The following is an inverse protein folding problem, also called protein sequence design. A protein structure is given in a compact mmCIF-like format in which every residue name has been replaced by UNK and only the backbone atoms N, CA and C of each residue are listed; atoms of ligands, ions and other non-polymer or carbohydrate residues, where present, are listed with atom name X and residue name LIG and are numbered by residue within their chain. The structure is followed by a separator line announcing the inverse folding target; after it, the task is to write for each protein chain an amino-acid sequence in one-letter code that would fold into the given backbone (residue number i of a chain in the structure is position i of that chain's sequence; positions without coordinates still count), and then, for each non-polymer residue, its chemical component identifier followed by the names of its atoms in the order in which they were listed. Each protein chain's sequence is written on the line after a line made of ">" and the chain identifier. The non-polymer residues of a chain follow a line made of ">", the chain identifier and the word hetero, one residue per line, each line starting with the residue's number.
data_IF_498497250275
#
_entry.id   IF_498497250275
#
_cell.length_a   1.000
_cell.length_b   1.000
_cell.length_c   1.000
_cell.angle_alpha   90.00
_cell.angle_beta   90.00
_cell.angle_gamma   90.00
#
_symmetry.space_group_name_H-M   'P 1'
#
loop_
_entity.id
_entity.type
_entity.pdbx_description
1 polymer ?
#
# COMPACT_ATOMS: atom_id res chain seq x y z
N UNK A 1 -19.97 -5.40 27.89
CA UNK A 1 -19.37 -6.42 26.81
C UNK A 1 -19.22 -5.41 25.29
N UNK A 2 -18.33 -5.05 24.80
CA UNK A 2 -18.03 -4.97 23.38
C UNK A 2 -17.78 -5.68 22.45
N UNK A 3 -18.70 -6.01 21.56
CA UNK A 3 -19.13 -6.51 20.41
C UNK A 3 -17.71 -6.64 19.38
N UNK A 4 -17.25 -7.45 18.80
CA UNK A 4 -16.29 -7.52 18.07
C UNK A 4 -16.27 -6.82 16.65
N UNK A 5 -15.72 -5.71 16.41
CA UNK A 5 -15.24 -4.79 15.15
C UNK A 5 -14.30 -5.81 14.16
N UNK A 6 -14.46 -7.45 13.63
CA UNK A 6 -13.74 -8.04 12.86
C UNK A 6 -14.53 -8.38 11.89
N UNK A 7 -15.34 -7.78 11.17
CA UNK A 7 -16.20 -8.07 10.74
C UNK A 7 -15.88 -6.81 8.88
N UNK A 8 -15.45 -7.82 8.01
CA UNK A 8 -16.09 -7.37 6.64
C UNK A 8 -15.04 -6.12 6.17
N UNK A 9 -13.67 -6.88 5.87
CA UNK A 9 -12.88 -6.63 4.40
C UNK A 9 -13.11 -7.11 3.22
N UNK A 10 -14.52 -7.22 2.77
CA UNK A 10 -15.30 -7.26 1.60
C UNK A 10 -14.38 -7.50 0.90
N UNK A 11 -14.27 -8.16 -0.54
CA UNK A 11 -13.08 -8.26 -1.28
C UNK A 11 -13.49 -7.14 -2.44
N UNK A 12 -13.97 -6.18 -2.23
CA UNK A 12 -14.20 -5.22 -3.21
C UNK A 12 -14.04 -4.01 -3.35
N UNK A 13 -12.80 -3.29 -3.08
CA UNK A 13 -12.22 -2.63 -3.61
C UNK A 13 -11.76 -2.46 -4.65
N UNK A 14 -13.10 -1.47 -5.92
CA UNK A 14 -12.82 -0.72 -6.82
C UNK A 14 -11.79 -0.51 -7.64
N UNK A 15 -11.24 -0.29 -8.65
CA UNK A 15 -9.83 0.52 -8.65
C UNK A 15 -10.25 2.03 -8.65
N UNK A 16 -11.28 3.02 -8.17
CA UNK A 16 -11.14 4.06 -8.34
C UNK A 16 -11.25 4.51 -6.30
N UNK A 17 -11.13 3.16 -5.80
CA UNK A 17 -10.63 3.37 -4.21
C UNK A 17 -9.47 3.41 -4.08
N UNK A 18 -8.35 2.52 -4.92
CA UNK A 18 -7.20 2.29 -4.52
C UNK A 18 -6.15 3.37 -5.52
N UNK A 19 -6.84 4.12 -6.47
CA UNK A 19 -5.94 5.33 -7.29
C UNK A 19 -6.52 6.65 -6.82
N UNK A 20 -5.74 7.35 -6.96
CA UNK A 20 -6.42 8.96 -7.00
C UNK A 20 -5.47 9.61 -8.85
N UNK A 21 -6.73 9.37 -9.52
CA UNK A 21 -6.20 9.35 -11.09
C UNK A 21 -6.27 10.69 -11.60
N UNK A 22 -6.24 12.12 -10.61
CA UNK A 22 -6.57 13.01 -11.39
C UNK A 22 -4.71 13.11 -10.87
N UNK A 23 -3.90 13.10 -9.24
CA UNK A 23 -2.84 12.71 -9.12
C UNK A 23 -1.88 11.55 -9.98
N UNK A 24 -2.48 10.69 -10.15
CA UNK A 24 -1.86 9.59 -11.38
C UNK A 24 -1.36 10.67 -12.48
N UNK A 25 -2.45 11.26 -13.34
CA UNK A 25 -2.62 11.73 -14.71
C UNK A 25 -1.57 12.77 -14.41
N UNK A 26 -1.63 13.54 -13.04
CA UNK A 26 -0.73 14.87 -13.16
C UNK A 26 0.74 14.52 -13.35
N UNK A 27 0.84 13.18 -12.16
CA UNK A 27 2.48 12.87 -12.31
C UNK A 27 2.84 11.83 -13.87
N UNK A 28 1.92 11.31 -14.27
CA UNK A 28 2.32 10.94 -15.67
C UNK A 28 2.34 12.08 -16.79
N UNK A 29 2.03 13.44 -16.85
CA UNK A 29 1.99 14.41 -17.76
C UNK A 29 3.25 14.77 -17.57
N UNK A 30 3.54 15.45 -16.25
CA UNK A 30 5.21 15.61 -15.89
C UNK A 30 6.00 14.89 -16.34
N UNK A 31 6.06 13.47 -15.97
CA UNK A 31 7.05 12.51 -16.25
C UNK A 31 6.73 11.86 -18.42
N UNK A 32 6.69 12.75 -19.25
CA UNK A 32 6.25 12.39 -20.22
C UNK A 32 6.95 11.04 -21.11
N UNK A 33 8.35 10.80 -20.46
CA UNK A 33 8.74 9.64 -21.16
C UNK A 33 8.27 8.71 -20.75
N UNK A 34 8.14 7.69 -21.55
CA UNK A 34 7.36 6.23 -21.22
C UNK A 34 8.28 5.54 -20.53
N UNK A 35 9.55 5.46 -20.64
CA UNK A 35 10.70 4.31 -20.40
C UNK A 35 11.07 5.16 -18.51
N UNK A 36 11.23 6.50 -18.11
CA UNK A 36 10.87 7.27 -16.89
C UNK A 36 9.67 6.66 -16.63
N UNK A 37 8.56 6.11 -16.70
CA UNK A 37 7.41 6.33 -15.94
C UNK A 37 7.53 4.42 -15.58
N UNK A 38 7.82 3.70 -16.55
CA UNK A 38 8.62 2.26 -16.31
C UNK A 38 9.70 2.19 -15.14
N UNK A 39 10.75 3.03 -15.26
CA UNK A 39 11.61 3.21 -14.12
C UNK A 39 10.91 3.51 -12.89
N UNK A 40 10.13 4.15 -12.61
CA UNK A 40 8.88 4.77 -11.52
C UNK A 40 8.26 3.38 -10.51
N UNK A 41 7.35 2.85 -11.68
CA UNK A 41 6.74 1.72 -11.13
C UNK A 41 7.47 0.61 -10.83
N UNK A 42 8.68 0.14 -11.46
CA UNK A 42 9.78 -0.65 -11.31
C UNK A 42 10.03 -0.37 -9.85
N UNK A 43 10.65 0.61 -9.52
CA UNK A 43 11.09 1.44 -8.19
C UNK A 43 10.02 1.19 -7.17
N UNK A 44 8.99 1.38 -7.48
CA UNK A 44 7.95 1.37 -6.49
C UNK A 44 7.59 -0.07 -6.08
N UNK A 45 7.34 -1.18 -6.99
CA UNK A 45 7.38 -2.25 -6.90
C UNK A 45 8.36 -3.27 -5.97
N UNK A 46 10.06 -2.70 -6.19
CA UNK A 46 11.42 -3.00 -5.75
C UNK A 46 10.98 -2.71 -4.36
N UNK A 47 10.84 -1.54 -4.50
CA UNK A 47 10.90 -0.81 -2.50
C UNK A 47 9.19 -1.27 -1.44
N UNK A 48 8.60 -0.92 -2.40
CA UNK A 48 7.37 -1.74 -1.80
C UNK A 48 7.31 -3.22 -1.27
N UNK A 49 7.73 -3.96 -2.57
CA UNK A 49 7.67 -5.64 -2.06
C UNK A 49 8.92 -5.65 -0.87
N UNK A 50 9.98 -5.25 -0.78
CA UNK A 50 10.75 -5.11 0.67
C UNK A 50 10.06 -4.80 1.59
N UNK A 51 9.31 -3.27 1.51
CA UNK A 51 8.62 -3.38 2.98
C UNK A 51 7.74 -4.61 3.37
N UNK A 52 6.89 -4.85 2.12
CA UNK A 52 5.97 -6.28 2.26
C UNK A 52 6.74 -7.19 3.45
N UNK A 53 7.63 -7.31 2.89
CA UNK A 53 8.64 -8.75 3.56
C UNK A 53 9.41 -8.50 4.59
N UNK A 54 9.76 -7.18 4.83
CA UNK A 54 9.96 -6.66 6.45
C UNK A 54 9.46 -6.75 7.11
N UNK A 55 7.89 -6.03 6.68
CA UNK A 55 6.40 -6.20 7.64
C UNK A 55 5.83 -7.39 8.30
N UNK A 56 6.20 -8.41 7.24
CA UNK A 56 6.11 -10.13 8.26
C UNK A 56 6.98 -10.57 9.17
N UNK A 57 8.41 -10.15 8.56
CA UNK A 57 9.59 -10.53 9.67
C UNK A 57 8.83 -10.01 10.72
N UNK A 58 8.83 -8.45 10.68
CA UNK A 58 8.73 -8.00 12.11
C UNK A 58 7.19 -8.69 12.80
N UNK A 59 6.16 -8.91 12.15
CA UNK A 59 5.25 -10.24 13.07
C UNK A 59 6.52 -11.14 13.49
N UNK A 60 6.91 -11.82 12.71
CA UNK A 60 7.59 -13.02 13.05
C UNK A 60 8.18 -12.65 14.20
N UNK A 61 8.61 -11.68 14.57
CA UNK A 61 10.01 -11.40 15.49
C UNK A 61 9.04 -10.42 16.68
N UNK A 62 7.80 -10.57 16.27
CA UNK A 62 7.16 -9.19 17.50
C UNK A 62 7.93 -7.88 17.86
N UNK A 63 8.18 -7.34 16.67
CA UNK A 63 9.09 -6.34 16.61
C UNK A 63 7.89 -5.20 16.19
N UNK A 64 7.09 -4.56 16.93
CA UNK A 64 6.27 -3.33 16.89
C UNK A 64 6.80 -2.29 16.20
N UNK A 65 8.15 -1.66 16.73
CA UNK A 65 8.56 -0.51 16.44
C UNK A 65 9.05 -0.53 15.06
N UNK A 66 9.41 -1.92 14.21
CA UNK A 66 9.98 -1.99 12.72
C UNK A 66 8.93 -2.10 12.32
N UNK A 67 7.84 -2.71 12.60
CA UNK A 67 6.29 -3.01 11.82
C UNK A 67 5.82 -1.93 11.78
N UNK A 68 5.33 -1.13 12.41
CA UNK A 68 5.22 0.21 12.46
C UNK A 68 6.14 1.21 11.17
N UNK A 69 7.54 1.13 11.61
CA UNK A 69 8.49 2.09 10.18
C UNK A 69 8.50 1.29 9.01
N UNK A 70 8.68 0.33 8.56
CA UNK A 70 7.65 -0.33 7.55
C UNK A 70 6.49 0.08 6.96
N UNK A 71 5.48 0.17 7.77
CA UNK A 71 4.27 0.73 7.62
C UNK A 71 4.56 2.06 7.22
N UNK A 72 4.99 3.00 7.80
CA UNK A 72 5.44 4.78 7.31
C UNK A 72 6.24 4.29 6.27
N UNK A 73 7.11 3.92 5.78
CA UNK A 73 7.96 3.99 4.78
C UNK A 73 7.19 3.56 3.31
N UNK A 74 6.26 2.57 3.47
CA UNK A 74 5.59 2.19 2.44
C UNK A 74 4.24 3.23 1.78
N UNK A 75 4.06 3.62 3.08
CA UNK A 75 2.87 4.90 3.41
C UNK A 75 3.48 6.01 2.12
N UNK A 76 4.53 6.78 2.84
CA UNK A 76 5.25 7.54 1.63
C UNK A 76 5.55 7.04 0.06
N UNK A 77 5.74 6.23 0.03
CA UNK A 77 6.01 5.37 -1.21
C UNK A 77 4.96 5.55 -1.77
N UNK A 78 3.86 4.93 -2.18
CA UNK A 78 2.30 4.80 -2.28
C UNK A 78 1.93 6.27 -2.43
N UNK A 79 1.99 7.36 -1.70
CA UNK A 79 1.41 8.59 -1.72
C UNK A 79 2.21 8.94 -2.88
N UNK A 80 3.36 8.91 -2.85
CA UNK A 80 4.26 9.18 -4.20
C UNK A 80 3.38 8.85 -5.78
N UNK A 81 2.90 7.57 -5.63
CA UNK A 81 1.99 6.68 -6.41
C UNK A 81 0.95 7.41 -6.74
N UNK A 82 0.33 7.85 -5.84
CA UNK A 82 -1.06 8.42 -5.86
C UNK A 82 -2.00 6.96 -5.73
N UNK A 83 -1.23 6.10 -4.85
CA UNK A 83 -1.96 4.71 -4.23
C UNK A 83 -2.86 5.04 -3.11
N UNK A 84 -3.91 5.84 -3.27
CA UNK A 84 -4.93 6.80 -1.88
C UNK A 84 -5.27 5.75 -1.53
N UNK A 85 -5.61 3.90 -1.66
CA UNK A 85 -6.55 2.95 -0.63
C UNK A 85 -4.69 2.51 0.22
N UNK A 86 -4.17 2.17 -0.67
CA UNK A 86 -2.64 1.68 0.22
C UNK A 86 -2.02 2.71 1.51
N UNK A 87 -2.24 4.11 0.89
CA UNK A 87 -1.72 5.22 2.17
C UNK A 87 -3.10 4.89 2.91
N UNK A 88 -4.18 4.89 2.70
CA UNK A 88 -5.08 4.70 3.73
C UNK A 88 -4.91 3.27 4.74
N UNK A 89 -4.66 2.45 4.12
CA UNK A 89 -4.64 0.88 4.84
C UNK A 89 -3.24 1.30 6.01
N UNK A 90 -2.10 2.14 5.46
CA UNK A 90 -1.03 1.81 5.89
C UNK A 90 -1.09 2.97 7.42
N UNK A 91 -2.25 3.90 6.67
CA UNK A 91 -2.51 4.98 8.24
C UNK A 91 -3.30 4.52 9.11
N UNK A 92 -4.26 3.52 9.05
CA UNK A 92 -5.30 2.63 9.95
C UNK A 92 -5.27 2.86 11.14
N UNK A 93 -3.61 2.14 11.40
CA UNK A 93 -2.97 1.47 12.41
C UNK A 93 -2.00 1.97 13.14
N UNK A 94 -1.80 3.70 13.12
CA UNK A 94 -0.45 4.43 13.55
C UNK A 94 -1.00 5.27 14.83
N UNK A 95 -2.49 5.35 14.82
CA UNK A 95 -3.40 6.15 15.83
C UNK A 95 -3.58 5.31 17.16
N UNK A 96 -3.81 4.33 16.86
CA UNK A 96 -4.36 3.80 18.06
C UNK A 96 -3.38 3.02 20.05
N UNK A 97 -4.44 4.03 20.57
CA UNK A 97 -3.43 4.16 21.82
C UNK A 97 -3.50 2.98 22.06
N UNK A 98 -4.22 1.63 21.90
CA UNK A 98 -3.72 0.41 22.21
C UNK A 98 -2.84 -0.59 21.39
N UNK A 99 -1.85 -1.08 22.41
CA UNK A 99 -0.75 -1.77 21.59
C UNK A 99 -0.91 -2.64 20.72
N UNK A 100 -0.98 -2.79 19.04
CA UNK A 100 -0.88 -3.64 18.43
C UNK A 100 -0.51 -5.64 18.90
N UNK A 101 -1.56 -6.35 18.98
CA UNK A 101 -0.93 -7.84 19.15
C UNK A 101 -0.35 -8.67 18.09
N UNK A 102 0.40 -9.68 17.99
CA UNK A 102 0.91 -9.93 16.83
C UNK A 102 0.17 -10.30 16.19
N UNK A 103 -1.08 -11.17 15.89
CA UNK A 103 -2.20 -11.29 15.84
C UNK A 103 -2.78 -10.30 14.65
N UNK A 104 -3.32 -9.04 15.51
CA UNK A 104 -3.40 -7.79 14.29
C UNK A 104 -2.08 -7.66 13.72
N UNK A 105 -1.03 -7.26 13.99
CA UNK A 105 0.17 -7.05 12.94
C UNK A 105 0.39 -8.08 11.98
N UNK A 106 -0.24 -9.19 11.75
CA UNK A 106 -0.27 -10.65 11.07
C UNK A 106 -1.38 -10.15 10.42
N UNK A 107 -2.56 -9.80 10.56
CA UNK A 107 -3.57 -9.37 9.85
C UNK A 107 -3.30 -8.12 8.74
N UNK A 108 -2.96 -6.97 9.72
CA UNK A 108 -2.56 -6.03 9.03
C UNK A 108 -1.69 -6.32 7.64
N UNK A 109 -0.41 -6.95 8.13
CA UNK A 109 0.37 -7.21 7.04
C UNK A 109 -0.37 -8.27 5.93
N UNK A 110 -1.40 -8.78 5.83
CA UNK A 110 -1.74 -9.46 5.06
C UNK A 110 -2.33 -8.74 4.03
N UNK A 111 -3.24 -7.86 4.85
CA UNK A 111 -4.26 -6.80 4.08
C UNK A 111 -3.84 -5.78 3.34
N UNK A 112 -2.36 -5.05 3.63
CA UNK A 112 -0.78 -4.14 3.08
C UNK A 112 -0.81 -5.35 1.55
N UNK A 113 -0.11 -6.28 2.09
CA UNK A 113 0.66 -7.22 0.71
C UNK A 113 -0.58 -7.31 -0.24
N UNK A 114 -1.74 -7.66 0.03
CA UNK A 114 -2.98 -7.70 -1.13
C UNK A 114 -3.32 -7.08 -1.56
N UNK A 115 -3.47 -5.12 -0.99
CA UNK A 115 -3.40 -4.35 -1.57
C UNK A 115 -2.78 -3.73 -1.97
N UNK A 116 -0.98 -4.03 -1.59
CA UNK A 116 0.12 -4.04 -2.62
C UNK A 116 0.09 -4.31 -4.09
N UNK A 117 0.20 -5.62 -4.04
CA UNK A 117 0.01 -6.38 -5.16
C UNK A 117 -1.44 -6.03 -6.34
N UNK A 118 -2.25 -5.92 -5.22
CA UNK A 118 -3.67 -4.95 -6.62
C UNK A 118 -3.66 -3.70 -6.99
N UNK A 119 -2.33 -2.67 -6.36
CA UNK A 119 -1.93 -1.41 -6.78
C UNK A 119 -1.08 -1.72 -7.43
N UNK A 120 -0.13 -2.71 -7.72
CA UNK A 120 0.74 -2.57 -8.43
C UNK A 120 0.14 -3.12 -9.82
N UNK A 121 -1.04 -4.14 -9.90
CA UNK A 121 -1.39 -4.14 -11.06
C UNK A 121 -2.61 -3.40 -12.07
N UNK A 122 -2.92 -2.49 -11.17
CA UNK A 122 -3.98 -1.27 -11.25
C UNK A 122 -2.39 0.06 -11.55
N UNK A 123 -1.55 0.57 -10.76
CA UNK A 123 -0.27 1.19 -12.09
C UNK A 123 -0.05 0.17 -13.55
N UNK A 124 -0.07 -0.71 -13.67
CA UNK A 124 0.89 -0.95 -14.64
C UNK A 124 -0.56 -0.94 -16.06
N UNK A 125 -1.74 -1.65 -15.47
CA UNK A 125 -2.80 -1.18 -16.40
C UNK A 125 -3.52 0.10 -16.81
N UNK A 126 -2.68 1.04 -15.69
CA UNK A 126 -2.98 2.43 -16.29
C UNK A 126 -1.92 2.84 -16.91
N UNK A 127 -0.75 2.44 -16.65
CA UNK A 127 0.68 2.31 -17.68
C UNK A 127 0.33 2.10 -18.73
N UNK A 128 -0.11 1.44 -19.20
CA UNK A 128 -0.46 0.14 -20.53
C UNK A 128 -1.43 1.52 -21.67
N UNK A 129 -2.61 1.52 -20.42
CA UNK A 129 -4.05 2.43 -20.90
C UNK A 129 -3.15 3.85 -21.56
N UNK A 130 -2.43 4.06 -20.96
CA UNK A 130 -1.41 5.79 -21.14
C UNK A 130 -0.87 6.53 -22.32
N UNK A 131 -0.15 4.91 -23.21
CA UNK A 131 0.51 5.06 -24.42
C UNK A 131 -0.15 5.21 -25.64
N UNK A 132 -1.53 5.22 -25.32
CA UNK A 132 -2.07 5.53 -26.86
C UNK A 132 -2.52 6.99 -26.85
#
# INVERSE_FOLDING_TARGET
>A
MREGVVAGMDSGLTTSALLDDEKLASLFTMIRAPGKREQLICAFESSGSEHVEKLKLAVAQNDREAFFKRLHSLKGSAGTMALCGLVAICSLREDDEHPLTVSQMSTCAKVVEEVYQHSCSLLRDYQKSSVL
#
